data_IF_836819054620
#
_entry.id   IF_836819054620
#
_cell.length_a   1.000
_cell.length_b   1.000
_cell.length_c   1.000
_cell.angle_alpha   90.00
_cell.angle_beta   90.00
_cell.angle_gamma   90.00
#
_symmetry.space_group_name_H-M   'P 1'
#
loop_
_entity.id
_entity.type
_entity.pdbx_description
1 polymer ?
#
# COMPACT_ATOMS: atom_id res chain seq x y z
N UNK A 1 21.99 8.37 -17.29
CA UNK A 1 20.68 7.94 -16.32
C UNK A 1 20.38 6.29 -16.29
N UNK A 2 21.22 5.97 -15.40
CA UNK A 2 21.06 4.10 -14.82
C UNK A 2 19.26 4.31 -14.59
N UNK A 3 19.09 3.06 -15.26
CA UNK A 3 17.84 2.86 -14.50
C UNK A 3 17.70 2.46 -13.45
N UNK A 4 18.51 2.36 -12.18
CA UNK A 4 18.73 2.39 -10.94
C UNK A 4 18.16 3.38 -10.03
N UNK A 5 17.82 4.40 -9.94
CA UNK A 5 17.81 5.66 -9.78
C UNK A 5 16.35 5.92 -9.78
N UNK A 6 15.35 5.11 -10.25
CA UNK A 6 14.13 5.42 -10.13
C UNK A 6 13.15 5.01 -8.51
N UNK A 7 12.90 6.79 -8.42
CA UNK A 7 12.36 6.25 -6.77
C UNK A 7 11.08 5.95 -7.06
N UNK A 8 10.79 4.56 -6.27
CA UNK A 8 9.93 3.37 -6.29
C UNK A 8 8.97 3.95 -5.57
N UNK A 9 7.34 4.39 -5.44
CA UNK A 9 6.65 4.34 -4.88
C UNK A 9 5.09 3.34 -4.84
N UNK A 10 5.11 3.07 -3.87
CA UNK A 10 4.34 1.67 -2.62
C UNK A 10 2.87 2.29 -2.32
N UNK A 11 1.99 2.27 -2.92
CA UNK A 11 0.61 2.31 -2.04
C UNK A 11 -0.06 0.94 -1.67
N UNK A 12 0.00 0.48 -0.49
CA UNK A 12 -0.19 -0.32 0.63
C UNK A 12 -1.48 -0.24 1.13
N UNK A 13 -2.72 -0.73 0.44
CA UNK A 13 -3.90 -0.96 0.87
C UNK A 13 -4.61 -1.79 2.27
N UNK A 14 -5.05 -1.28 3.12
CA UNK A 14 -5.62 -2.26 4.38
C UNK A 14 -7.01 -1.82 4.68
N UNK A 15 -7.52 -3.27 4.93
CA UNK A 15 -8.88 -3.17 5.23
C UNK A 15 -9.20 -4.03 6.42
N UNK A 16 -8.19 -4.28 7.35
CA UNK A 16 -8.18 -5.52 8.23
C UNK A 16 -8.64 -7.09 7.99
N UNK A 17 -8.59 -6.98 6.68
CA UNK A 17 -8.68 -8.39 6.41
C UNK A 17 -7.40 -9.14 6.53
N UNK A 18 -7.34 -10.18 6.45
CA UNK A 18 -6.19 -11.38 6.48
C UNK A 18 -5.29 -11.29 5.47
N UNK A 19 -6.24 -10.63 3.69
CA UNK A 19 -5.16 -10.37 2.58
C UNK A 19 -4.65 -9.39 2.90
N UNK A 20 -4.76 -8.19 3.59
CA UNK A 20 -4.17 -7.25 3.75
C UNK A 20 -2.69 -7.21 4.60
N UNK A 21 -3.22 -7.73 5.80
CA UNK A 21 -2.33 -8.04 6.69
C UNK A 21 -0.82 -8.86 5.77
N UNK A 22 -1.35 -9.89 4.93
CA UNK A 22 -0.90 -10.40 3.95
C UNK A 22 0.40 -10.01 3.47
N UNK A 23 -0.06 -8.64 2.66
CA UNK A 23 0.18 -7.73 2.05
C UNK A 23 0.93 -6.74 2.48
N UNK A 24 0.74 -6.71 3.80
CA UNK A 24 1.15 -5.79 4.49
C UNK A 24 2.99 -6.25 4.73
N UNK A 25 3.03 -7.61 5.06
CA UNK A 25 3.89 -9.00 5.22
C UNK A 25 4.88 -8.76 3.70
N UNK A 26 4.34 -9.08 2.84
CA UNK A 26 5.12 -9.38 1.64
C UNK A 26 5.96 -8.16 1.25
N UNK A 27 5.04 -6.96 1.85
CA UNK A 27 6.02 -6.00 1.58
C UNK A 27 6.79 -5.81 2.30
N UNK A 28 7.16 -5.90 4.44
CA UNK A 28 7.95 -6.08 4.56
C UNK A 28 9.11 -6.99 4.40
N UNK A 29 8.76 -8.09 3.92
CA UNK A 29 10.02 -8.92 3.64
C UNK A 29 10.88 -9.15 2.22
N UNK A 30 10.83 -7.87 1.70
CA UNK A 30 11.20 -7.57 0.59
C UNK A 30 12.40 -6.41 0.85
N UNK A 31 13.70 -6.41 0.03
CA UNK A 31 14.54 -5.84 -0.20
C UNK A 31 13.96 -4.60 -1.31
N UNK A 32 13.97 -3.22 -0.79
CA UNK A 32 13.90 -2.06 -1.97
C UNK A 32 14.84 -1.42 -2.29
N UNK A 33 14.75 -0.74 -3.66
CA UNK A 33 15.65 0.12 -4.07
C UNK A 33 15.81 1.34 -2.91
N UNK A 34 16.90 1.94 -2.86
CA UNK A 34 16.88 3.08 -1.87
C UNK A 34 16.20 4.54 -2.35
N UNK A 35 15.47 4.99 -1.89
CA UNK A 35 14.51 5.64 -2.06
C UNK A 35 13.06 5.51 -2.59
N UNK A 36 13.20 4.29 -1.84
CA UNK A 36 11.80 4.00 -2.05
C UNK A 36 10.77 4.27 -0.89
N UNK A 37 9.71 5.24 -1.33
CA UNK A 37 8.13 5.55 -0.27
C UNK A 37 7.40 4.48 -0.06
N UNK A 38 6.89 4.80 1.19
CA UNK A 38 5.52 3.97 1.19
C UNK A 38 4.35 4.69 1.61
N UNK A 39 3.39 4.94 1.18
CA UNK A 39 1.96 4.63 1.73
C UNK A 39 0.86 4.25 1.87
N UNK A 40 0.17 3.89 2.82
CA UNK A 40 -0.25 3.30 3.71
C UNK A 40 -1.95 3.79 3.55
N UNK A 41 -3.21 3.27 3.01
CA UNK A 41 -4.55 3.77 3.03
C UNK A 41 -5.49 2.83 3.59
N UNK A 42 -6.45 3.29 4.05
CA UNK A 42 -7.31 2.76 4.32
C UNK A 42 -8.81 3.18 3.63
N UNK A 43 -9.86 3.19 3.15
CA UNK A 43 -11.15 3.29 2.91
C UNK A 43 -11.83 2.80 3.92
N UNK A 44 -12.65 3.83 4.38
CA UNK A 44 -14.24 3.64 5.55
C UNK A 44 -14.95 3.58 3.70
N UNK A 45 -15.57 2.98 4.29
CA UNK A 45 -16.99 2.36 3.62
C UNK A 45 -18.29 3.31 3.90
N UNK A 46 -18.30 4.33 2.74
CA UNK A 46 -19.95 5.07 3.27
C UNK A 46 -21.01 4.58 3.72
N UNK A 47 -21.36 5.11 4.77
CA UNK A 47 -23.13 4.55 5.46
C UNK A 47 -23.74 4.82 4.83
N UNK A 48 -24.57 3.84 4.00
CA UNK A 48 -25.54 3.97 3.13
C UNK A 48 -26.64 4.91 2.94
N UNK A 49 -26.70 6.24 3.82
CA UNK A 49 -27.65 6.99 3.88
C UNK A 49 -27.93 7.85 2.81
N UNK A 50 -26.88 7.67 2.04
CA UNK A 50 -26.85 8.17 0.30
C UNK A 50 -27.58 7.28 -0.45
N UNK A 51 -28.67 6.69 -0.46
CA UNK A 51 -29.62 6.37 -1.77
C UNK A 51 -31.42 6.29 -0.95
N UNK A 52 -31.49 6.79 0.50
CA UNK A 52 -32.61 6.94 0.56
C UNK A 52 -33.17 8.33 -0.44
#
# INVERSE_FOLDING_TARGET
MNREDREVKVLVAVDQSDCSKAAVSSVLDRSWPSGTTFEVIHVVEPLAAQYA
#
